data_IF_220803482482
#
_entry.id   IF_220803482482
#
_cell.length_a   1.000
_cell.length_b   1.000
_cell.length_c   1.000
_cell.angle_alpha   90.00
_cell.angle_beta   90.00
_cell.angle_gamma   90.00
#
_symmetry.space_group_name_H-M   'P 1'
#
loop_
_entity.id
_entity.type
_entity.pdbx_description
1 polymer ?
#
# COMPACT_ATOMS: atom_id res chain seq x y z
N UNK A 1 -13.04 -13.19 -4.06
CA UNK A 1 -11.94 -13.38 -3.03
C UNK A 1 -10.37 -12.39 -3.24
N UNK A 2 -10.56 -11.22 -2.22
CA UNK A 2 -9.49 -10.17 -1.81
C UNK A 2 -8.86 -10.33 -0.67
N UNK A 3 -7.71 -10.14 -0.48
CA UNK A 3 -6.81 -10.30 1.29
C UNK A 3 -7.06 -9.12 1.61
N UNK A 4 -8.52 -8.58 2.15
CA UNK A 4 -8.65 -7.48 2.94
C UNK A 4 -7.27 -6.79 4.03
N UNK A 5 -7.79 -8.05 4.73
CA UNK A 5 -6.07 -7.52 5.71
C UNK A 5 -4.58 -7.44 4.74
N UNK A 6 -4.24 -7.89 3.58
CA UNK A 6 -3.31 -7.08 3.43
C UNK A 6 -3.08 -6.24 2.69
N UNK A 7 -4.16 -5.68 2.03
CA UNK A 7 -4.69 -4.31 1.15
C UNK A 7 -4.45 -2.79 2.64
N UNK A 8 -5.33 -3.19 3.48
CA UNK A 8 -4.84 -2.34 4.77
C UNK A 8 -3.77 -2.15 5.23
N UNK A 9 -2.56 -3.35 5.05
CA UNK A 9 -1.62 -2.94 5.72
C UNK A 9 -0.74 -2.45 4.61
N UNK A 10 -1.05 -2.84 3.55
CA UNK A 10 -0.36 -2.16 2.44
C UNK A 10 -0.85 -0.35 2.25
N UNK A 11 -2.03 -0.19 2.48
CA UNK A 11 -2.77 1.59 2.59
C UNK A 11 -2.24 1.90 4.09
N UNK A 12 -2.03 1.32 5.22
CA UNK A 12 -1.51 1.78 6.22
C UNK A 12 0.05 2.65 5.92
N UNK A 13 1.01 1.68 5.11
CA UNK A 13 2.50 1.51 4.53
C UNK A 13 2.42 3.23 4.06
N UNK A 14 1.59 2.74 2.63
CA UNK A 14 1.45 4.10 2.03
C UNK A 14 1.29 5.65 2.99
N UNK A 15 0.08 5.70 3.49
CA UNK A 15 0.07 5.98 4.36
C UNK A 15 0.91 7.04 5.69
N UNK A 16 1.53 5.92 6.06
CA UNK A 16 2.77 6.27 6.88
C UNK A 16 4.31 7.06 6.38
N UNK A 17 4.29 6.04 5.17
CA UNK A 17 5.59 7.12 3.63
C UNK A 17 5.40 8.45 3.98
N UNK A 18 4.06 8.62 3.03
CA UNK A 18 3.33 9.82 2.71
C UNK A 18 3.64 10.76 3.76
N UNK A 19 2.71 10.46 5.07
CA UNK A 19 3.04 11.28 5.79
C UNK A 19 4.51 11.83 6.65
N UNK A 20 5.80 10.82 6.56
CA UNK A 20 7.03 10.81 6.67
C UNK A 20 7.69 12.16 5.79
N UNK A 21 6.85 12.00 4.59
CA UNK A 21 7.53 13.00 3.96
C UNK A 21 6.61 14.14 3.82
N UNK A 22 6.02 14.16 4.74
CA UNK A 22 5.06 15.55 5.32
C UNK A 22 4.30 15.99 3.90
N UNK A 23 3.49 15.12 3.04
CA UNK A 23 2.68 15.12 1.52
C UNK A 23 1.39 14.96 2.15
N UNK A 24 0.70 15.96 1.81
CA UNK A 24 -1.32 15.86 1.82
C UNK A 24 -1.19 14.19 0.26
N UNK A 25 -2.65 13.95 0.39
CA UNK A 25 -2.93 12.75 -0.63
C UNK A 25 -2.72 13.60 -1.93
N UNK A 26 -3.05 15.42 -2.21
CA UNK A 26 -3.17 15.85 -3.24
C UNK A 26 -1.63 15.55 -3.83
N UNK A 27 -0.92 16.08 -3.22
CA UNK A 27 0.87 15.91 -3.47
C UNK A 27 1.45 14.84 -3.79
N UNK A 28 0.62 13.49 -3.36
CA UNK A 28 1.39 12.05 -3.80
C UNK A 28 0.74 12.21 -4.64
N UNK A 29 -0.58 12.03 -5.27
CA UNK A 29 -1.10 11.78 -6.46
C UNK A 29 -0.41 13.03 -7.55
N UNK A 30 0.14 14.09 -7.48
CA UNK A 30 1.18 14.47 -8.41
C UNK A 30 2.43 13.92 -8.49
N UNK A 31 2.70 12.84 -7.49
CA UNK A 31 3.87 12.66 -7.29
C UNK A 31 4.29 11.05 -8.14
N UNK A 32 2.84 10.68 -7.92
CA UNK A 32 2.28 9.26 -8.56
C UNK A 32 1.73 8.98 -9.98
N UNK A 33 0.87 10.69 -9.95
CA UNK A 33 0.04 10.81 -11.25
C UNK A 33 -1.01 10.31 -10.91
N UNK A 34 -1.55 9.65 -10.07
CA UNK A 34 -2.50 8.98 -10.02
C UNK A 34 -3.91 9.50 -9.27
N UNK A 35 -4.79 9.82 -9.44
CA UNK A 35 -5.86 10.81 -8.90
C UNK A 35 -6.01 10.55 -7.29
N UNK A 36 -5.91 11.88 -7.35
CA UNK A 36 -6.19 11.90 -5.44
C UNK A 36 -7.03 11.13 -4.59
N UNK A 37 -8.03 10.63 -4.69
CA UNK A 37 -9.25 9.62 -4.74
C UNK A 37 -8.91 8.47 -4.50
N UNK A 38 -8.02 7.95 -5.73
CA UNK A 38 -7.31 6.95 -5.90
C UNK A 38 -6.11 6.79 -4.78
N UNK A 39 -5.31 7.32 -4.05
CA UNK A 39 -4.38 7.58 -3.20
C UNK A 39 -5.33 7.28 -1.84
N UNK A 40 -6.36 8.06 -1.83
CA UNK A 40 -7.25 7.74 -0.83
C UNK A 40 -8.22 6.30 -0.30
N UNK A 41 -8.44 5.84 -1.70
CA UNK A 41 -8.73 4.24 -1.36
C UNK A 41 -8.02 3.40 -1.49
N UNK A 42 -6.56 3.68 -1.78
CA UNK A 42 -5.45 3.10 -1.52
C UNK A 42 -5.43 3.08 0.11
N UNK A 43 -5.16 4.14 0.58
CA UNK A 43 -4.69 4.34 2.04
C UNK A 43 -5.59 3.72 2.98
N UNK A 44 -7.27 3.50 2.63
CA UNK A 44 -8.19 2.84 3.24
C UNK A 44 -8.54 1.43 2.99
N UNK A 45 -7.54 0.88 2.13
CA UNK A 45 -7.78 -0.30 1.81
C UNK A 45 -8.52 -0.64 0.88
N UNK A 46 -9.37 -0.03 0.35
CA UNK A 46 -11.03 -0.04 -0.96
C UNK A 46 -9.89 -0.45 -2.00
N UNK A 47 -8.66 -0.54 -2.10
CA UNK A 47 -8.48 -1.11 -3.71
C UNK A 47 -7.43 -2.08 -3.88
N UNK A 48 -7.76 -3.12 -4.69
CA UNK A 48 -6.80 -4.27 -4.89
C UNK A 48 -5.57 -3.48 -6.18
N UNK A 49 -4.63 -3.14 -5.55
CA UNK A 49 -3.72 -2.39 -6.08
C UNK A 49 -2.64 -3.19 -7.32
N UNK A 50 -2.27 -3.16 -9.12
CA UNK A 50 -1.66 -4.05 -9.54
C UNK A 50 -0.70 -3.98 -8.93
N UNK A 51 0.43 -4.82 -9.20
CA UNK A 51 2.03 -5.02 -9.30
C UNK A 51 2.50 -3.68 -9.80
N UNK A 52 2.12 -3.64 -11.07
CA UNK A 52 2.73 -2.36 -11.71
C UNK A 52 2.95 -1.15 -11.13
N UNK A 53 1.12 -1.03 -10.75
CA UNK A 53 0.92 0.28 -9.90
C UNK A 53 1.75 0.18 -8.71
N UNK A 54 2.15 -0.85 -7.61
CA UNK A 54 3.09 -0.86 -6.75
C UNK A 54 4.62 -0.17 -7.04
N UNK A 55 5.01 -0.71 -8.19
CA UNK A 55 6.53 0.30 -8.89
C UNK A 55 6.17 1.54 -8.82
N UNK A 56 4.87 2.02 -9.24
CA UNK A 56 5.11 3.24 -9.04
C UNK A 56 5.21 4.07 -8.15
N UNK A 57 4.57 3.52 -6.97
CA UNK A 57 4.96 3.84 -5.58
C UNK A 57 6.38 4.01 -5.08
N UNK A 58 6.75 2.63 -5.34
CA UNK A 58 8.24 2.34 -4.41
C UNK A 58 8.89 3.10 -5.42
N UNK A 59 8.91 3.60 -6.64
CA UNK A 59 10.11 4.84 -7.61
C UNK A 59 9.54 6.26 -6.83
N UNK A 60 8.19 6.53 -6.51
CA UNK A 60 7.67 7.71 -5.65
C UNK A 60 8.76 7.95 -4.55
N UNK A 61 8.50 6.64 -3.70
CA UNK A 61 8.85 6.99 -2.31
C UNK A 61 10.61 6.23 -2.26
N UNK A 62 11.40 6.49 -3.59
CA UNK A 62 12.87 6.06 -3.64
C UNK A 62 13.69 4.61 -2.99
N UNK A 63 12.48 3.74 -3.39
CA UNK A 63 12.69 2.69 -2.30
C UNK A 63 12.71 1.18 -3.39
N UNK A 64 13.14 0.05 -2.76
CA UNK A 64 12.60 -0.95 -3.60
C UNK A 64 11.20 -1.29 -2.86
N UNK A 65 10.45 -2.60 -4.08
CA UNK A 65 9.33 -2.91 -4.24
C UNK A 65 9.63 -3.57 -3.22
N UNK A 66 10.61 -4.47 -2.60
CA UNK A 66 10.61 -5.11 -1.44
C UNK A 66 10.51 -4.32 -0.01
N UNK A 67 10.94 -3.30 -0.47
CA UNK A 67 11.13 -2.78 1.42
C UNK A 67 9.62 -1.68 1.43
N UNK A 68 9.30 -1.68 0.27
CA UNK A 68 7.66 -0.91 0.19
C UNK A 68 7.03 -2.24 1.34
N UNK A 69 6.93 -3.26 0.84
CA UNK A 69 5.94 -4.59 1.13
C UNK A 69 6.35 -4.87 2.32
N UNK A 70 7.61 -4.96 2.61
CA UNK A 70 7.77 -5.05 3.91
C UNK A 70 7.16 -4.71 5.25
N UNK A 71 6.16 -5.40 5.42
CA UNK A 71 5.13 -4.71 6.59
C UNK A 71 5.44 -4.63 7.89
N UNK A 72 6.79 -5.86 8.04
CA UNK A 72 7.29 -6.25 9.66
C UNK A 72 7.54 -5.40 10.45
N UNK A 73 7.48 -4.20 10.02
CA UNK A 73 8.42 -2.83 10.98
C UNK A 73 7.35 -2.20 11.43
N UNK A 74 6.18 -1.81 10.71
CA UNK A 74 4.83 -1.71 11.83
C UNK A 74 4.18 -2.66 12.36
N UNK A 75 3.97 -3.97 11.78
CA UNK A 75 3.36 -5.28 12.13
C UNK A 75 4.39 -6.22 12.31
N UNK A 76 5.15 -6.85 13.16
CA UNK A 76 5.75 -7.34 13.28
C UNK A 76 5.04 -9.13 13.45
N UNK A 77 3.91 -9.18 13.66
CA UNK A 77 3.46 -10.62 13.97
C UNK A 77 2.22 -10.88 12.94
N UNK A 78 2.66 -10.06 11.67
CA UNK A 78 2.21 -10.39 10.27
C UNK A 78 3.27 -11.79 9.86
N UNK A 79 1.89 -12.67 9.40
CA UNK A 79 2.92 -13.90 9.18
C UNK A 79 1.75 -14.46 7.43
N UNK A 80 2.01 -15.20 6.66
CA UNK A 80 1.52 -16.06 5.51
C UNK A 80 0.11 -16.50 6.11
N UNK A 81 -0.50 -16.96 7.55
CA UNK A 81 -1.44 -17.16 8.13
C UNK A 81 -2.71 -16.14 8.19
N UNK A 82 -2.30 -14.98 7.87
CA UNK A 82 -3.64 -13.79 7.53
C UNK A 82 -4.07 -13.76 6.29
N UNK A 83 -3.37 -14.17 5.74
CA UNK A 83 -4.23 -14.57 4.22
C UNK A 83 -4.70 -15.48 3.80
N UNK A 84 -6.06 -14.93 3.28
CA UNK A 84 -7.21 -16.23 2.61
C UNK A 84 -6.84 -16.45 1.25
N UNK A 85 -6.75 -17.91 0.91
CA UNK A 85 -6.71 -18.66 -0.55
C UNK A 85 -8.11 -18.54 -1.10
N UNK A 86 -8.10 -18.49 -2.11
CA UNK A 86 -8.63 -18.41 -3.40
C UNK A 86 -10.27 -19.52 -2.67
N UNK A 87 -9.39 -20.76 -2.33
CA UNK A 87 -10.06 -21.73 -2.04
C UNK A 87 -11.11 -22.06 -0.63
N UNK A 88 -10.82 -21.00 -0.03
CA UNK A 88 -11.31 -20.87 1.65
C UNK A 88 -12.78 -20.60 1.32
N UNK A 89 -13.39 -20.39 -0.02
CA UNK A 89 -14.98 -19.69 0.27
C UNK A 89 -15.80 -18.52 1.62
#
# INVERSE_FOLDING_TARGET
>A
MVNKFLLKEFGARIRYLRTQEQLSQEQLSFKTGFHRTYIGMIERGERNISLTNIAVFSKAFEMDISDLVNFKNQNPKLNHQDYELKTDN
#
